data_IF_467672496527
#
_entry.id   IF_467672496527
#
_cell.length_a   1.000
_cell.length_b   1.000
_cell.length_c   1.000
_cell.angle_alpha   90.00
_cell.angle_beta   90.00
_cell.angle_gamma   90.00
#
_symmetry.space_group_name_H-M   'P 1'
#
loop_
_entity.id
_entity.type
_entity.pdbx_description
1 polymer ?
#
# COMPACT_ATOMS: atom_id res chain seq x y z
N UNK A 1 7.48 22.43 -13.23
CA UNK A 1 6.98 21.43 -14.43
C UNK A 1 5.73 21.05 -14.15
N UNK A 2 4.89 20.72 -15.53
CA UNK A 2 3.17 20.42 -15.52
C UNK A 2 3.68 18.76 -15.71
N UNK A 3 2.98 18.32 -14.90
CA UNK A 3 2.94 16.64 -14.51
C UNK A 3 1.55 16.22 -14.72
N UNK A 4 1.41 15.32 -15.18
CA UNK A 4 -0.37 14.46 -15.25
C UNK A 4 -0.45 12.88 -15.07
N UNK A 5 -1.43 12.79 -14.44
CA UNK A 5 -1.53 11.20 -14.09
C UNK A 5 -3.13 10.88 -15.12
N UNK A 6 -3.12 9.70 -15.82
CA UNK A 6 -4.46 8.65 -16.04
C UNK A 6 -4.88 7.91 -14.93
N UNK A 7 -6.11 8.21 -14.42
CA UNK A 7 -6.71 7.01 -13.60
C UNK A 7 -8.09 6.93 -13.82
N UNK A 8 -8.39 5.95 -13.98
CA UNK A 8 -9.65 5.23 -13.92
C UNK A 8 -10.67 5.58 -13.37
N UNK A 9 -10.78 6.20 -12.11
CA UNK A 9 -11.04 6.85 -11.21
C UNK A 9 -10.58 7.40 -9.96
N UNK A 10 -11.66 8.14 -8.72
CA UNK A 10 -10.98 8.72 -7.82
C UNK A 10 -11.33 7.91 -6.38
N UNK A 11 -12.02 6.78 -6.63
CA UNK A 11 -12.12 5.91 -5.63
C UNK A 11 -11.13 5.48 -4.54
N UNK A 12 -11.29 5.59 -3.17
CA UNK A 12 -10.34 4.73 -2.33
C UNK A 12 -9.31 3.48 -2.77
N UNK A 13 -8.51 3.36 -3.71
CA UNK A 13 -7.78 2.34 -3.93
C UNK A 13 -6.11 2.61 -3.57
N UNK A 14 -5.25 1.77 -3.55
CA UNK A 14 -3.88 1.96 -3.29
C UNK A 14 -3.15 3.00 -4.61
N UNK A 15 -3.02 2.52 -6.01
CA UNK A 15 -3.01 2.82 -7.04
C UNK A 15 -3.26 4.31 -7.20
N UNK A 16 -4.66 4.74 -6.69
CA UNK A 16 -5.44 6.40 -6.76
C UNK A 16 -4.22 6.95 -5.52
N UNK A 17 -4.57 6.95 -4.44
CA UNK A 17 -4.05 7.12 -3.52
C UNK A 17 -2.68 7.60 -3.52
N UNK A 18 -1.45 6.79 -3.90
CA UNK A 18 -0.24 6.71 -4.49
C UNK A 18 -0.04 8.06 -5.06
N UNK A 19 -1.19 8.64 -6.19
CA UNK A 19 -1.14 9.64 -7.35
C UNK A 19 -1.40 11.02 -6.56
N UNK A 20 -2.07 10.72 -5.90
CA UNK A 20 -2.88 12.08 -4.78
C UNK A 20 -1.84 12.52 -4.01
N UNK A 21 -1.96 11.72 -2.86
CA UNK A 21 -0.27 11.75 -2.15
C UNK A 21 0.86 12.70 -3.30
N UNK A 22 1.06 11.82 -4.10
CA UNK A 22 2.67 12.53 -4.86
C UNK A 22 2.23 13.70 -5.26
N UNK A 23 0.62 13.86 -5.77
CA UNK A 23 0.46 15.03 -6.44
C UNK A 23 0.47 16.01 -5.52
N UNK A 24 -0.18 15.95 -4.44
CA UNK A 24 0.07 17.30 -3.52
C UNK A 24 1.45 17.73 -2.93
N UNK A 25 2.41 16.66 -2.74
CA UNK A 25 3.49 17.00 -2.67
C UNK A 25 4.20 17.53 -4.15
N UNK A 26 4.09 17.25 -5.42
CA UNK A 26 4.30 17.95 -6.14
C UNK A 26 3.89 19.51 -6.15
N UNK A 27 2.65 19.73 -5.80
CA UNK A 27 1.92 20.67 -5.74
C UNK A 27 2.59 21.46 -4.63
N UNK A 28 2.71 21.41 -3.85
CA UNK A 28 3.40 21.92 -2.63
C UNK A 28 5.31 22.50 -2.60
N UNK A 29 5.80 21.75 -4.37
CA UNK A 29 7.14 21.49 -4.58
C UNK A 29 6.78 23.05 -5.47
N UNK A 30 6.07 23.96 -5.66
CA UNK A 30 6.00 24.46 -6.67
C UNK A 30 5.68 23.77 -7.93
N UNK A 31 4.85 22.81 -8.67
CA UNK A 31 4.83 21.82 -9.95
C UNK A 31 3.35 21.59 -10.02
N UNK A 32 3.03 22.03 -11.50
CA UNK A 32 1.67 21.81 -11.47
C UNK A 32 1.49 20.23 -11.62
N UNK A 33 0.32 19.65 -10.88
CA UNK A 33 -0.01 18.41 -10.97
C UNK A 33 -1.17 18.36 -11.32
N UNK A 34 -1.64 17.52 -12.36
CA UNK A 34 -3.53 17.18 -12.98
C UNK A 34 -3.54 15.58 -13.33
N UNK A 35 -4.66 15.46 -12.83
CA UNK A 35 -5.44 13.86 -12.33
C UNK A 35 -6.28 14.07 -13.81
N UNK A 36 -5.94 13.17 -14.73
CA UNK A 36 -7.01 13.11 -15.56
C UNK A 36 -8.13 11.61 -15.46
N UNK A 37 -9.10 11.82 -15.38
CA UNK A 37 -10.05 10.71 -15.15
C UNK A 37 -10.99 11.02 -16.50
N UNK A 38 -12.17 9.60 -16.51
CA UNK A 38 -12.99 9.80 -17.83
C UNK A 38 -14.39 10.57 -17.80
N UNK A 39 -14.17 11.25 -15.60
CA UNK A 39 -15.66 12.19 -15.37
C UNK A 39 -14.86 13.52 -14.95
N UNK A 40 -13.52 13.50 -14.72
CA UNK A 40 -12.87 14.95 -14.26
C UNK A 40 -13.16 14.75 -12.51
N UNK A 41 -14.03 14.33 -12.18
CA UNK A 41 -14.36 14.49 -10.33
C UNK A 41 -13.47 14.06 -9.60
N UNK A 42 -13.08 15.03 -8.85
CA UNK A 42 -12.43 15.00 -7.37
C UNK A 42 -12.89 13.92 -6.59
N UNK A 43 -11.51 13.48 -6.02
CA UNK A 43 -11.72 12.15 -4.74
C UNK A 43 -12.91 13.13 -4.04
N UNK A 44 -13.79 12.70 -3.03
CA UNK A 44 -14.36 12.55 -1.45
C UNK A 44 -13.64 12.14 -0.67
N UNK A 45 -12.82 11.73 -0.61
CA UNK A 45 -12.16 11.26 0.57
C UNK A 45 -10.82 11.31 1.15
N UNK A 46 -10.05 12.66 -0.24
CA UNK A 46 -9.07 13.00 0.36
C UNK A 46 -9.20 14.27 -0.34
N UNK A 47 -8.13 15.34 0.25
CA UNK A 47 -8.05 16.60 0.15
C UNK A 47 -6.78 16.74 -0.72
N UNK A 48 -7.34 16.68 -2.22
CA UNK A 48 -6.25 17.13 -3.61
C UNK A 48 -5.84 18.46 -3.41
N UNK A 49 -5.21 18.78 -3.63
CA UNK A 49 -4.16 19.92 -4.03
C UNK A 49 -3.90 20.43 -5.59
N UNK A 50 -3.95 19.31 -6.12
CA UNK A 50 -3.52 19.46 -7.60
C UNK A 50 -5.00 19.45 -8.43
N UNK A 51 -5.01 19.21 -9.62
CA UNK A 51 -5.85 19.66 -10.76
C UNK A 51 -6.87 18.40 -11.24
N UNK A 52 -7.90 18.48 -11.31
CA UNK A 52 -8.61 17.64 -11.84
C UNK A 52 -9.27 18.12 -13.50
N UNK A 53 -9.40 16.74 -14.33
CA UNK A 53 -9.56 17.18 -15.68
C UNK A 53 -10.08 15.60 -16.45
N UNK A 54 -10.94 15.70 -17.35
CA UNK A 54 -11.01 15.03 -18.53
C UNK A 54 -9.76 14.12 -19.29
N UNK A 55 -10.17 13.35 -19.78
CA UNK A 55 -9.43 12.43 -20.90
C UNK A 55 -9.06 12.84 -22.09
N UNK A 56 -10.16 13.67 -22.70
CA UNK A 56 -10.35 15.07 -23.41
C UNK A 56 -9.54 15.77 -23.66
N UNK A 57 -8.71 16.49 -22.67
CA UNK A 57 -8.47 17.16 -22.35
C UNK A 57 -6.48 17.17 -22.45
N UNK A 58 -6.05 15.10 -22.20
CA UNK A 58 -4.39 15.05 -22.78
C UNK A 58 -4.13 15.52 -23.86
N UNK A 59 -4.54 15.37 -24.80
CA UNK A 59 -3.79 15.90 -26.26
C UNK A 59 -3.53 17.35 -26.29
N UNK A 60 -4.12 18.60 -25.61
CA UNK A 60 -4.32 19.55 -25.72
C UNK A 60 -3.41 20.33 -24.31
N UNK A 61 -3.13 19.53 -23.47
CA UNK A 61 -2.52 19.70 -22.45
C UNK A 61 -0.85 19.64 -22.44
N UNK A 62 -0.45 20.73 -22.77
CA UNK A 62 1.53 20.45 -22.50
C UNK A 62 2.02 20.21 -20.72
N UNK A 63 2.25 18.83 -21.18
CA UNK A 63 2.49 18.12 -20.14
C UNK A 63 4.30 17.55 -20.35
N UNK A 64 5.27 17.76 -19.15
CA UNK A 64 6.31 17.05 -18.92
C UNK A 64 6.55 15.72 -18.56
N UNK A 65 5.83 15.37 -17.93
CA UNK A 65 5.32 14.14 -17.91
C UNK A 65 4.01 13.29 -17.64
N UNK A 66 3.90 12.09 -18.35
CA UNK A 66 2.44 11.93 -17.91
C UNK A 66 2.24 10.37 -17.63
N UNK A 67 1.65 9.73 -16.65
CA UNK A 67 1.39 8.48 -16.30
C UNK A 67 0.44 7.95 -16.03
N UNK A 68 0.83 6.69 -16.41
CA UNK A 68 -0.62 5.69 -15.46
C UNK A 68 0.13 4.62 -15.52
N UNK A 69 -0.65 3.73 -14.52
CA UNK A 69 -0.95 2.51 -14.19
C UNK A 69 -1.85 1.27 -15.12
N UNK A 70 -2.71 2.20 -15.60
CA UNK A 70 -3.43 0.91 -16.51
C UNK A 70 -2.52 1.02 -17.77
N UNK A 71 -2.74 -0.39 -18.44
CA UNK A 71 -2.40 -0.80 -19.61
C UNK A 71 -3.52 -0.32 -20.76
N UNK A 72 -4.51 0.19 -20.45
CA UNK A 72 -5.38 0.17 -21.20
C UNK A 72 -5.43 1.47 -21.55
N UNK A 73 -4.68 2.65 -20.81
CA UNK A 73 -4.74 3.93 -20.90
C UNK A 73 -3.21 4.39 -21.63
N UNK A 74 -2.20 3.69 -21.63
CA UNK A 74 -1.12 3.81 -22.82
C UNK A 74 -0.61 4.28 -24.05
N UNK A 75 -2.22 3.64 -24.86
CA UNK A 75 -2.30 4.56 -26.20
C UNK A 75 -2.75 6.21 -26.40
N UNK A 76 -3.25 6.95 -24.96
CA UNK A 76 -3.64 7.76 -25.04
C UNK A 76 -2.43 8.52 -24.20
N UNK A 77 -1.21 7.91 -23.30
CA UNK A 77 0.22 8.05 -22.82
C UNK A 77 0.85 8.17 -24.44
N UNK A 78 0.83 7.79 -24.84
CA UNK A 78 1.89 7.25 -25.96
C UNK A 78 1.09 8.56 -26.97
N UNK A 79 0.26 8.67 -27.34
CA UNK A 79 -0.37 9.99 -28.27
C UNK A 79 -0.08 11.34 -27.58
N UNK A 80 -0.37 11.19 -26.05
CA UNK A 80 0.06 12.87 -25.96
C UNK A 80 1.36 13.58 -26.31
N UNK A 81 1.25 14.55 -25.76
CA UNK A 81 3.00 15.51 -26.48
C UNK A 81 3.86 15.12 -24.83
N UNK A 82 3.73 14.67 -24.01
CA UNK A 82 3.96 14.49 -22.99
C UNK A 82 5.61 13.94 -23.17
N UNK A 83 6.94 14.66 -22.60
CA UNK A 83 7.79 14.32 -22.87
C UNK A 83 8.28 13.15 -22.09
N UNK A 84 8.12 12.79 -21.17
CA UNK A 84 8.24 11.84 -20.12
C UNK A 84 6.73 10.89 -20.33
N UNK A 85 6.75 9.76 -20.98
CA UNK A 85 5.80 8.83 -21.00
C UNK A 85 5.82 7.73 -20.06
N UNK A 86 5.44 7.99 -19.15
CA UNK A 86 5.75 6.70 -18.52
C UNK A 86 4.64 5.95 -17.87
N UNK A 87 4.77 4.29 -17.72
CA UNK A 87 4.21 3.05 -17.39
C UNK A 87 4.93 3.29 -15.84
N UNK A 88 3.90 3.26 -14.80
CA UNK A 88 4.16 2.91 -13.16
C UNK A 88 3.64 1.41 -12.91
N UNK A 89 4.55 0.43 -12.76
CA UNK A 89 4.13 -0.74 -12.90
C UNK A 89 3.69 -0.63 -11.51
N UNK A 90 3.07 -0.73 -11.17
CA UNK A 90 2.23 -1.11 -9.40
C UNK A 90 2.11 -2.52 -9.03
N UNK A 91 2.11 -3.48 -10.04
CA UNK A 91 2.04 -5.09 -9.77
C UNK A 91 2.26 -5.82 -10.85
N UNK A 92 3.08 -6.76 -10.91
CA UNK A 92 3.62 -7.64 -11.49
C UNK A 92 2.48 -8.27 -12.43
N UNK A 93 2.19 -8.55 -13.67
CA UNK A 93 1.00 -8.92 -14.60
C UNK A 93 1.60 -9.46 -15.84
N UNK A 94 1.26 -10.18 -16.63
CA UNK A 94 2.06 -10.78 -18.02
C UNK A 94 1.58 -10.14 -19.04
N UNK A 95 0.11 -9.23 -18.89
CA UNK A 95 -0.27 -8.71 -20.05
C UNK A 95 0.36 -6.89 -20.62
N UNK A 96 1.87 -6.82 -20.35
CA UNK A 96 2.13 -5.56 -20.01
C UNK A 96 3.56 -5.98 -21.35
N UNK A 97 3.79 -7.10 -21.70
CA UNK A 97 5.39 -7.40 -22.74
C UNK A 97 5.31 -6.47 -23.70
N UNK A 98 4.00 -5.80 -24.35
CA UNK A 98 4.53 -5.07 -25.12
C UNK A 98 4.48 -3.27 -25.30
N UNK A 99 4.25 -2.79 -23.37
CA UNK A 99 4.72 -1.93 -22.81
C UNK A 99 6.50 -1.81 -22.73
N UNK A 100 6.30 -2.95 -21.81
CA UNK A 100 7.97 -3.13 -22.22
C UNK A 100 9.02 -3.33 -22.72
N UNK A 101 8.79 -3.62 -24.39
CA UNK A 101 9.41 -3.30 -25.20
C UNK A 101 9.55 -2.68 -26.17
N UNK A 102 8.44 -1.31 -25.85
CA UNK A 102 7.97 -0.25 -26.33
C UNK A 102 9.06 0.58 -25.83
N UNK A 103 10.37 1.69 -26.66
CA UNK A 103 11.22 2.48 -26.22
C UNK A 103 10.78 3.98 -26.23
N UNK A 104 9.66 3.97 -26.47
CA UNK A 104 9.25 5.11 -26.27
C UNK A 104 8.72 5.51 -24.79
N UNK A 105 8.23 4.47 -24.01
CA UNK A 105 7.70 4.44 -22.54
C UNK A 105 9.05 4.11 -21.36
N UNK A 106 8.70 5.22 -20.49
CA UNK A 106 9.76 4.61 -19.20
C UNK A 106 9.16 3.90 -18.63
N UNK A 107 9.92 3.13 -17.88
CA UNK A 107 8.87 2.67 -16.51
C UNK A 107 9.53 2.57 -15.48
N UNK A 108 8.61 2.98 -14.73
CA UNK A 108 8.82 2.95 -13.23
C UNK A 108 8.22 1.92 -12.19
N UNK A 109 8.91 1.16 -10.88
CA UNK A 109 8.57 0.69 -10.58
C UNK A 109 8.29 0.86 -8.90
N UNK A 110 7.10 0.39 -8.48
CA UNK A 110 6.84 0.41 -7.14
C UNK A 110 7.04 0.18 -6.19
N UNK A 111 8.02 -0.95 -5.89
CA UNK A 111 8.77 -1.60 -5.20
C UNK A 111 10.12 -2.93 -6.12
N UNK A 112 10.92 -3.23 -5.31
CA UNK A 112 12.19 -3.38 -5.71
C UNK A 112 11.22 -5.56 -6.01
N UNK A 113 10.64 -5.65 -5.64
CA UNK A 113 9.69 -6.73 -6.38
C UNK A 113 9.31 -7.10 -7.59
N UNK A 114 9.10 -5.74 -8.27
CA UNK A 114 7.83 -5.51 -9.15
C UNK A 114 9.64 -5.34 -10.59
N UNK A 115 10.18 -4.22 -9.78
CA UNK A 115 11.38 -3.83 -10.43
C UNK A 115 12.11 -5.46 -10.93
N UNK A 116 12.77 -6.19 -9.93
CA UNK A 116 13.12 -7.77 -10.23
C UNK A 116 12.21 -8.56 -11.51
N UNK A 117 11.09 -8.04 -11.03
CA UNK A 117 9.94 -9.21 -12.34
C UNK A 117 10.35 -8.60 -13.95
N UNK A 118 10.18 -7.32 -13.81
CA UNK A 118 10.45 -6.14 -15.07
C UNK A 118 11.78 -6.95 -15.59
N UNK A 119 12.84 -6.54 -14.58
CA UNK A 119 14.32 -7.28 -15.12
C UNK A 119 14.29 -8.34 -15.94
N UNK A 120 14.12 -9.50 -14.57
CA UNK A 120 13.88 -10.90 -15.46
C UNK A 120 12.85 -11.41 -16.44
N UNK A 121 11.66 -10.97 -16.20
CA UNK A 121 10.87 -11.71 -17.21
C UNK A 121 10.81 -10.51 -19.11
N UNK A 122 11.19 -9.48 -18.57
CA UNK A 122 11.31 -8.43 -20.38
C UNK A 122 12.30 -7.81 -20.25
N UNK A 123 13.62 -8.45 -19.64
CA UNK A 123 14.75 -7.43 -19.86
C UNK A 123 15.25 -6.30 -19.22
N UNK A 124 13.60 -5.55 -18.59
CA UNK A 124 13.85 -4.23 -18.73
C UNK A 124 14.04 -3.53 -17.36
N UNK A 125 14.95 -2.80 -17.16
CA UNK A 125 15.14 -1.71 -16.56
C UNK A 125 14.66 -0.60 -15.93
N UNK A 126 13.81 -0.65 -14.82
CA UNK A 126 12.75 0.05 -14.84
C UNK A 126 12.88 1.22 -13.93
N UNK A 127 12.89 2.23 -13.72
CA UNK A 127 13.17 3.40 -12.65
C UNK A 127 12.70 2.90 -11.56
N UNK A 128 13.32 3.37 -9.97
CA UNK A 128 13.05 2.56 -8.73
C UNK A 128 12.35 3.56 -8.46
N UNK A 129 10.88 4.05 -8.91
CA UNK A 129 9.75 4.86 -7.60
C UNK A 129 9.07 4.05 -7.06
N UNK A 130 10.23 3.58 -5.79
CA UNK A 130 10.00 2.98 -4.32
C UNK A 130 9.22 3.97 -3.39
N UNK A 131 8.20 2.89 -3.07
CA UNK A 131 7.40 3.84 -1.68
C UNK A 131 5.83 3.85 -2.23
N UNK A 132 4.96 4.40 -1.08
CA UNK A 132 5.48 5.20 -0.05
C UNK A 132 4.37 5.84 0.94
N UNK A 133 4.54 6.26 1.82
CA UNK A 133 3.72 6.65 3.25
C UNK A 133 3.75 8.20 3.43
N UNK A 134 2.66 8.76 3.96
CA UNK A 134 3.00 10.05 4.65
C UNK A 134 3.23 9.99 5.71
N UNK A 135 4.63 9.28 6.54
CA UNK A 135 5.02 9.07 7.29
C UNK A 135 4.21 10.25 8.71
N UNK A 136 4.48 11.82 8.79
CA UNK A 136 3.51 12.75 9.18
C UNK A 136 1.85 12.28 9.89
N UNK A 137 1.11 11.79 9.00
CA UNK A 137 0.19 11.66 9.49
C UNK A 137 -0.44 10.49 10.46
N UNK A 138 0.98 9.00 10.27
CA UNK A 138 1.12 8.31 11.08
C UNK A 138 2.23 8.31 12.90
N UNK A 139 1.15 8.78 13.90
CA UNK A 139 1.55 9.25 15.17
C UNK A 139 2.29 7.37 15.20
N UNK A 140 3.99 7.60 15.90
CA UNK A 140 4.04 6.15 16.74
C UNK A 140 3.02 6.14 18.15
N UNK A 141 3.14 4.82 18.38
CA UNK A 141 2.47 4.07 19.94
C UNK A 141 3.41 4.09 20.60
N UNK A 142 2.93 4.77 21.65
CA UNK A 142 3.95 4.89 22.68
C UNK A 142 3.89 4.10 23.75
N UNK A 143 2.82 2.83 23.76
CA UNK A 143 2.75 1.70 24.81
C UNK A 143 2.96 0.74 23.85
N UNK A 144 3.53 -0.55 24.46
CA UNK A 144 3.68 -1.46 23.98
C UNK A 144 2.94 -3.12 24.99
N UNK A 145 2.29 -2.20 26.34
CA UNK A 145 1.94 -3.08 27.21
C UNK A 145 0.32 -4.00 26.70
N UNK A 146 0.50 -5.27 27.20
CA UNK A 146 -0.53 -5.87 27.24
C UNK A 146 -1.60 -6.08 28.17
N UNK A 147 -0.83 -5.88 29.56
CA UNK A 147 -1.79 -5.94 30.79
C UNK A 147 -3.08 -5.63 31.29
N UNK A 148 -3.57 -6.59 31.33
CA UNK A 148 -5.64 -6.48 31.79
C UNK A 148 -6.24 -6.38 29.90
N UNK A 149 -5.98 -6.58 28.93
CA UNK A 149 -6.40 -6.61 28.15
C UNK A 149 -6.24 -7.60 27.30
N UNK A 150 -7.32 -8.35 26.30
CA UNK A 150 -6.93 -9.03 25.10
C UNK A 150 -5.75 -8.39 24.54
N UNK A 151 -4.58 -9.33 23.98
CA UNK A 151 -3.78 -9.02 23.02
C UNK A 151 -4.39 -9.20 21.76
N UNK A 152 -4.34 -7.56 20.81
CA UNK A 152 -5.37 -7.14 19.62
C UNK A 152 -4.60 -7.65 18.91
N UNK A 153 -4.78 -8.46 17.65
CA UNK A 153 -4.19 -8.54 16.61
C UNK A 153 -5.08 -8.06 15.25
N UNK A 154 -4.09 -6.56 14.59
CA UNK A 154 -4.78 -5.79 13.19
C UNK A 154 -4.72 -6.67 12.58
N UNK A 155 -5.84 -6.97 11.13
CA UNK A 155 -5.19 -7.23 9.73
C UNK A 155 -6.31 -6.51 8.97
N UNK A 156 -6.11 -6.34 7.83
CA UNK A 156 -6.48 -5.64 6.73
C UNK A 156 -8.09 -6.56 5.88
N UNK A 157 -8.78 -6.27 6.48
CA UNK A 157 -10.07 -6.94 6.29
C UNK A 157 -10.67 -7.60 5.36
N UNK A 158 -10.03 -7.24 4.00
CA UNK A 158 -10.50 -7.17 2.89
C UNK A 158 -11.08 -9.05 2.38
N UNK A 159 -12.02 -9.36 3.11
CA UNK A 159 -12.47 -11.47 2.91
C UNK A 159 -12.67 -11.41 2.14
N UNK A 160 -13.46 -10.37 1.48
CA UNK A 160 -13.81 -10.98 -0.24
C UNK A 160 -12.54 -11.63 -1.13
N UNK A 161 -10.84 -10.84 -1.01
CA UNK A 161 -9.81 -11.14 -2.05
C UNK A 161 -9.12 -11.81 -1.51
N UNK A 162 -9.10 -13.43 -1.45
CA UNK A 162 -8.49 -13.96 -1.21
C UNK A 162 -6.57 -14.30 -1.40
N UNK A 163 -6.91 -12.84 -2.61
CA UNK A 163 -5.31 -12.72 -2.60
C UNK A 163 -4.29 -12.11 -1.52
N UNK A 164 -5.57 -11.23 -0.31
CA UNK A 164 -5.40 -10.78 0.72
C UNK A 164 -4.86 -11.68 1.80
N UNK A 165 -5.06 -12.71 1.71
CA UNK A 165 -5.01 -13.64 2.80
C UNK A 165 -5.51 -13.81 3.79
N UNK A 166 -6.19 -12.67 4.49
CA UNK A 166 -7.01 -12.66 5.78
C UNK A 166 -7.63 -13.48 6.35
N UNK A 167 -8.23 -14.80 5.21
CA UNK A 167 -8.51 -15.87 6.30
C UNK A 167 -7.81 -16.49 6.57
N UNK A 168 -6.10 -16.43 6.58
CA UNK A 168 -5.02 -17.02 7.76
C UNK A 168 -5.01 -16.41 8.47
N UNK A 169 -5.02 -15.32 8.57
CA UNK A 169 -5.16 -14.39 9.57
C UNK A 169 -6.34 -14.77 10.45
N UNK A 170 -7.29 -14.68 10.32
CA UNK A 170 -8.61 -15.59 10.94
C UNK A 170 -8.08 -16.43 11.84
N UNK A 171 -7.93 -17.74 10.63
CA UNK A 171 -7.95 -18.83 11.52
C UNK A 171 -6.60 -19.38 12.36
N UNK A 172 -5.62 -18.66 12.65
CA UNK A 172 -4.71 -18.02 13.30
C UNK A 172 -4.91 -17.77 14.63
N UNK A 173 -5.97 -16.92 14.47
CA UNK A 173 -6.28 -16.39 15.99
C UNK A 173 -7.30 -16.89 16.65
N UNK A 174 -8.35 -17.93 15.97
CA UNK A 174 -9.23 -18.66 15.99
C UNK A 174 -8.65 -19.86 16.89
N UNK A 175 -7.20 -20.53 16.24
CA UNK A 175 -6.47 -21.50 16.91
C UNK A 175 -6.03 -21.13 17.91
N UNK A 176 -5.48 -19.50 18.12
CA UNK A 176 -4.12 -19.21 19.35
C UNK A 176 -5.73 -19.02 20.90
N UNK A 177 -7.03 -18.55 20.45
CA UNK A 177 -7.87 -18.44 21.11
C UNK A 177 -8.93 -19.54 21.91
N UNK A 178 -8.73 -20.71 20.98
CA UNK A 178 -8.76 -22.51 21.32
C UNK A 178 -8.00 -22.60 22.36
N UNK A 179 -6.95 -22.13 22.06
CA UNK A 179 -5.65 -22.66 22.86
C UNK A 179 -5.46 -22.03 24.25
N UNK A 180 -6.34 -21.23 24.76
CA UNK A 180 -6.64 -20.26 25.80
C UNK A 180 -5.56 -19.19 25.86
N UNK A 181 -5.60 -18.75 24.83
CA UNK A 181 -4.55 -17.14 24.29
C UNK A 181 -5.77 -15.99 24.26
N UNK A 182 -5.55 -15.39 25.63
CA UNK A 182 -6.63 -13.80 25.56
C UNK A 182 -6.30 -12.94 24.38
N UNK A 183 -6.90 -13.32 23.58
CA UNK A 183 -6.55 -12.52 21.81
C UNK A 183 -8.12 -12.25 21.63
N UNK A 184 -7.87 -10.95 21.10
CA UNK A 184 -8.93 -10.45 19.96
C UNK A 184 -8.34 -10.20 18.54
N UNK A 185 -9.39 -10.19 17.45
CA UNK A 185 -8.95 -9.89 16.23
C UNK A 185 -10.04 -8.55 15.64
N UNK A 186 -8.96 -7.47 15.37
CA UNK A 186 -9.21 -6.16 14.89
C UNK A 186 -9.17 -6.50 13.16
N UNK A 187 -10.18 -5.93 12.08
CA UNK A 187 -10.42 -6.38 11.05
C UNK A 187 -10.69 -4.94 10.23
N UNK A 188 -10.51 -4.21 9.82
CA UNK A 188 -11.05 -2.88 9.01
C UNK A 188 -10.70 -2.55 7.27
N UNK A 189 -11.85 -2.45 6.72
CA UNK A 189 -12.24 -2.45 5.03
C UNK A 189 -13.11 -1.43 5.06
N UNK A 190 -12.69 -0.71 4.12
CA UNK A 190 -13.73 0.03 2.84
C UNK A 190 -14.39 -0.63 2.21
N UNK A 191 -15.68 -0.98 1.91
CA UNK A 191 -16.12 -1.94 0.67
C UNK A 191 -16.36 -1.46 -0.34
N UNK A 192 -15.86 -1.99 -1.30
CA UNK A 192 -16.00 -1.50 -3.17
C UNK A 192 -17.03 -1.52 -3.53
N UNK A 193 -17.88 -2.32 -2.99
CA UNK A 193 -19.22 -2.66 -3.56
C UNK A 193 -20.27 -3.16 -2.58
N UNK A 194 -21.65 -3.36 -2.87
CA UNK A 194 -22.61 -3.55 -1.99
C UNK A 194 -22.30 -4.95 -1.47
N UNK A 195 -22.06 -6.05 -2.55
CA UNK A 195 -21.58 -7.21 -2.44
C UNK A 195 -20.36 -7.22 -1.07
N UNK A 196 -19.33 -6.71 -1.46
CA UNK A 196 -18.63 -6.88 -0.69
C UNK A 196 -19.01 -6.00 1.02
N UNK A 197 -19.47 -5.23 1.16
CA UNK A 197 -20.68 -4.86 2.33
C UNK A 197 -20.98 -5.58 2.77
N UNK A 198 -22.28 -6.80 2.16
CA UNK A 198 -23.04 -7.58 2.88
C UNK A 198 -22.10 -9.29 3.03
N UNK A 199 -21.08 -9.17 2.74
CA UNK A 199 -20.15 -10.17 3.01
C UNK A 199 -19.28 -9.32 4.37
N UNK A 200 -19.09 -8.60 4.91
CA UNK A 200 -18.78 -8.24 5.76
C UNK A 200 -19.20 -7.86 6.96
N UNK A 201 -20.59 -7.85 6.99
CA UNK A 201 -21.79 -8.16 7.52
C UNK A 201 -22.11 -9.49 7.92
N UNK A 202 -22.24 -9.86 7.29
CA UNK A 202 -22.16 -11.76 7.15
C UNK A 202 -20.62 -12.07 8.36
N UNK A 203 -19.61 -11.59 8.04
CA UNK A 203 -18.85 -12.51 8.89
C UNK A 203 -18.73 -12.79 10.22
N UNK A 204 -18.44 -14.09 10.76
CA UNK A 204 -18.38 -14.89 11.96
C UNK A 204 -16.62 -15.26 12.01
N UNK A 205 -16.49 -15.24 13.35
CA UNK A 205 -15.41 -15.58 13.56
C UNK A 205 -15.18 -15.87 15.10
N UNK A 206 -14.34 -17.19 15.66
CA UNK A 206 -14.48 -18.68 16.90
C UNK A 206 -13.69 -17.35 17.92
N UNK A 207 -12.82 -16.54 17.91
CA UNK A 207 -12.37 -15.44 18.80
C UNK A 207 -13.24 -14.08 18.85
N UNK A 208 -12.86 -13.23 19.86
CA UNK A 208 -13.40 -11.95 20.06
C UNK A 208 -12.69 -11.09 18.97
N UNK A 209 -13.76 -10.80 17.97
CA UNK A 209 -12.95 -9.56 17.08
C UNK A 209 -14.14 -8.76 17.24
N UNK A 210 -13.67 -7.36 16.35
CA UNK A 210 -14.50 -6.32 15.69
C UNK A 210 -14.26 -6.11 14.06
N UNK A 211 -15.17 -5.54 13.43
CA UNK A 211 -14.69 -5.41 12.41
C UNK A 211 -15.14 -4.00 11.95
N UNK A 212 -14.05 -3.11 11.90
CA UNK A 212 -14.40 -1.51 11.07
C UNK A 212 -14.69 -1.53 10.12
N UNK A 213 -15.46 -0.62 9.87
CA UNK A 213 -16.51 -0.30 8.19
C UNK A 213 -16.27 0.99 7.55
N UNK A 214 -15.48 1.17 6.79
CA UNK A 214 -15.63 2.36 6.33
C UNK A 214 -14.67 3.72 7.55
N UNK A 215 -14.11 3.38 8.12
CA UNK A 215 -12.96 4.24 8.74
C UNK A 215 -12.14 5.52 8.29
N UNK A 216 -12.47 6.76 8.61
CA UNK A 216 -11.65 7.53 7.70
C UNK A 216 -10.29 7.54 7.06
N UNK A 217 -9.78 7.69 6.35
CA UNK A 217 -8.26 7.01 5.90
C UNK A 217 -7.35 8.44 6.58
N UNK A 218 -7.37 9.22 6.96
CA UNK A 218 -6.81 10.08 7.52
C UNK A 218 -6.68 10.18 8.86
N UNK A 219 -7.37 8.64 9.64
CA UNK A 219 -7.51 8.94 10.75
C UNK A 219 -7.41 6.87 11.04
N UNK A 220 -6.67 6.75 10.28
CA UNK A 220 -6.23 5.03 10.35
C UNK A 220 -5.10 4.59 10.91
N UNK A 221 -3.77 6.01 11.50
CA UNK A 221 -3.42 5.69 12.91
C UNK A 221 -4.02 5.40 14.26
N UNK A 222 -5.29 5.53 14.38
CA UNK A 222 -5.87 4.94 15.50
C UNK A 222 -6.42 3.58 15.60
N UNK A 223 -6.53 3.14 14.61
CA UNK A 223 -6.52 1.37 14.49
C UNK A 223 -5.56 0.43 14.44
N UNK A 224 -4.23 1.47 14.19
CA UNK A 224 -3.25 1.31 14.57
C UNK A 224 -2.82 0.99 15.64
N UNK A 225 -3.07 2.49 16.46
CA UNK A 225 -3.01 2.21 17.81
C UNK A 225 -3.59 1.36 19.14
N UNK A 226 -4.68 1.10 18.39
CA UNK A 226 -5.34 -0.12 19.19
C UNK A 226 -4.62 -2.19 19.14
N UNK A 227 -3.80 -1.80 18.08
CA UNK A 227 -2.98 -3.50 17.91
C UNK A 227 -1.94 -3.47 18.99
N UNK A 228 -1.51 -4.94 19.16
CA UNK A 228 -0.18 -5.50 19.21
C UNK A 228 0.49 -5.65 18.48
N UNK A 229 -0.10 -6.11 17.40
CA UNK A 229 0.57 -6.65 16.14
C UNK A 229 -0.07 -6.66 15.05
N UNK A 230 0.00 -5.73 13.62
CA UNK A 230 -0.41 -6.05 12.65
C UNK A 230 0.39 -7.22 11.44
N UNK A 231 -0.67 -7.67 10.80
CA UNK A 231 -0.65 -8.89 10.39
C UNK A 231 -0.71 -9.08 8.87
N UNK A 232 -0.20 -9.15 8.00
CA UNK A 232 -0.48 -9.10 6.74
C UNK A 232 -0.04 -10.55 6.07
N UNK A 233 -1.31 -11.48 5.21
CA UNK A 233 -0.70 -12.48 4.90
C UNK A 233 -0.66 -12.37 3.11
N UNK A 234 -0.72 -11.27 2.72
CA UNK A 234 -0.96 -11.20 0.92
C UNK A 234 -0.08 -12.36 0.44
N UNK A 235 -0.90 -12.11 -1.11
CA UNK A 235 -0.16 -13.94 -1.83
C UNK A 235 1.19 -12.81 -2.49
N UNK A 236 2.22 -13.52 -1.94
CA UNK A 236 3.68 -12.70 -2.91
C UNK A 236 3.67 -12.57 -4.50
N UNK A 237 2.63 -13.37 -5.21
CA UNK A 237 2.65 -13.30 -6.83
C UNK A 237 2.10 -11.88 -7.15
N UNK A 238 1.10 -11.22 -6.59
CA UNK A 238 0.37 -10.59 -6.95
C UNK A 238 0.61 -8.91 -6.72
N UNK A 239 1.79 -9.30 -5.43
CA UNK A 239 1.48 -7.72 -4.49
C UNK A 239 3.35 -7.12 -5.16
N UNK A 240 2.86 -5.42 -4.78
CA UNK A 240 3.40 -4.33 -5.72
C UNK A 240 3.95 -4.05 -4.42
N UNK A 241 3.80 -2.93 -3.83
CA UNK A 241 3.58 -2.11 -2.52
C UNK A 241 2.62 -2.93 -1.61
N UNK A 242 3.07 -3.14 -0.52
CA UNK A 242 2.02 -3.37 1.05
C UNK A 242 1.64 -1.55 1.84
N UNK A 243 0.61 -0.94 1.53
CA UNK A 243 0.26 0.50 2.03
C UNK A 243 -0.01 0.37 3.47
N UNK A 244 -0.57 -1.12 3.66
CA UNK A 244 -1.15 -1.43 5.20
C UNK A 244 -0.06 -1.37 5.85
N UNK A 245 1.30 -2.31 5.38
CA UNK A 245 2.44 -2.21 6.35
C UNK A 245 3.21 -1.82 6.18
N UNK A 246 3.26 -0.32 5.85
CA UNK A 246 3.72 0.87 5.58
C UNK A 246 3.16 1.43 7.01
N UNK A 247 2.01 1.77 6.53
CA UNK A 247 1.07 2.37 7.72
C UNK A 247 1.04 2.05 9.41
N UNK A 248 1.62 0.71 9.47
CA UNK A 248 1.81 -0.24 10.65
C UNK A 248 3.24 0.33 10.99
N UNK A 249 4.38 0.25 10.02
CA UNK A 249 5.34 0.79 10.44
C UNK A 249 5.48 2.19 10.95
N UNK A 250 4.78 3.27 10.10
CA UNK A 250 4.66 4.18 10.45
C UNK A 250 4.53 5.02 11.86
N UNK A 251 3.19 3.83 12.15
CA UNK A 251 2.94 3.49 13.75
C UNK A 251 3.39 2.94 14.69
N UNK A 252 4.98 2.39 14.54
CA UNK A 252 5.73 1.73 15.23
C UNK A 252 4.99 0.44 15.79
N UNK A 253 4.14 0.21 14.95
CA UNK A 253 3.55 -1.30 15.43
C UNK A 253 4.02 -2.10 14.67
N UNK A 254 4.34 -3.31 15.27
CA UNK A 254 5.29 -4.60 15.28
C UNK A 254 4.16 -5.37 14.11
N UNK A 255 5.41 -5.77 12.90
CA UNK A 255 4.32 -6.56 11.68
C UNK A 255 5.11 -7.87 11.52
N UNK A 256 3.68 -8.83 11.40
CA UNK A 256 3.98 -9.71 11.19
C UNK A 256 3.78 -10.04 9.35
N UNK A 257 4.72 -10.29 8.01
CA UNK A 257 3.79 -10.32 6.71
C UNK A 257 4.53 -11.37 6.48
N UNK A 258 4.05 -11.77 5.07
CA UNK A 258 4.66 -12.41 3.92
C UNK A 258 5.54 -11.80 2.98
N UNK A 259 6.19 -12.52 2.36
CA UNK A 259 7.25 -11.79 0.86
C UNK A 259 6.59 -11.02 -0.02
N UNK A 260 5.20 -10.61 0.63
CA UNK A 260 4.00 -9.95 -0.92
C UNK A 260 4.63 -8.65 -0.36
N UNK A 261 4.53 -7.62 -1.14
CA UNK A 261 4.98 -6.18 -2.02
C UNK A 261 6.17 -5.55 -0.08
N UNK A 262 6.70 -6.30 0.21
CA UNK A 262 7.52 -6.20 1.36
C UNK A 262 8.64 -6.33 1.77
N UNK A 263 9.37 -6.90 0.81
CA UNK A 263 10.89 -6.59 0.44
C UNK A 263 11.85 -5.78 0.94
N UNK A 264 10.96 -4.28 0.32
CA UNK A 264 11.36 -3.28 0.70
C UNK A 264 11.16 -2.70 2.28
N UNK A 265 10.35 -3.01 2.87
CA UNK A 265 9.97 -2.67 4.00
C UNK A 265 10.57 -3.49 5.24
N UNK A 266 10.25 -5.49 4.91
CA UNK A 266 10.01 -5.70 6.41
C UNK A 266 11.48 -6.86 6.24
N UNK A 267 12.57 -6.44 6.91
CA UNK A 267 13.71 -7.65 7.12
C UNK A 267 13.63 -7.82 8.29
N UNK A 268 13.59 -9.55 8.03
CA UNK A 268 13.35 -10.73 8.92
C UNK A 268 13.61 -10.18 10.57
N UNK A 269 13.34 -10.61 11.39
CA UNK A 269 13.36 -10.51 12.81
C UNK A 269 14.67 -9.39 13.44
N UNK A 270 14.45 -8.31 12.38
CA UNK A 270 15.10 -6.79 12.53
C UNK A 270 13.91 -6.18 13.05
N UNK A 271 13.32 -5.70 12.12
CA UNK A 271 11.96 -5.02 12.29
C UNK A 271 10.83 -5.08 11.94
N UNK A 272 10.73 -6.90 11.93
CA UNK A 272 9.34 -7.73 11.63
C UNK A 272 9.66 -8.98 11.45
N UNK A 273 8.27 -9.77 11.75
CA UNK A 273 8.57 -11.45 10.85
C UNK A 273 7.76 -11.79 9.83
N UNK A 274 8.83 -11.98 9.22
CA UNK A 274 8.50 -12.86 7.65
C UNK A 274 7.65 -13.91 7.92
N UNK A 275 6.25 -14.07 7.45
CA UNK A 275 5.83 -15.91 7.23
C UNK A 275 5.68 -16.20 5.83
N UNK A 276 5.69 -17.76 6.70
CA UNK A 276 5.40 -18.34 5.08
C UNK A 276 3.56 -18.01 4.93
N UNK A 277 2.91 -18.12 4.31
CA UNK A 277 1.73 -17.80 3.78
C UNK A 277 0.68 -19.20 4.55
N UNK A 278 0.52 -19.55 5.23
CA UNK A 278 0.44 -20.68 6.08
C UNK A 278 -0.10 -20.49 7.65
N UNK A 279 -1.60 -20.73 7.99
CA UNK A 279 -2.02 -20.36 9.47
C UNK A 279 -1.28 -20.55 10.42
N UNK A 280 -0.57 -21.66 10.52
CA UNK A 280 0.63 -22.27 11.26
C UNK A 280 1.43 -21.37 11.69
N UNK A 281 2.44 -20.84 10.48
CA UNK A 281 3.62 -20.20 10.76
C UNK A 281 3.22 -18.67 11.07
N UNK A 282 2.24 -18.26 10.36
CA UNK A 282 1.53 -16.74 11.29
C UNK A 282 1.12 -17.02 12.65
N UNK A 283 0.29 -17.96 12.66
CA UNK A 283 0.20 -18.15 14.33
C UNK A 283 1.68 -17.96 15.07
N UNK A 284 2.15 -18.89 14.66
CA UNK A 284 3.83 -19.27 15.43
C UNK A 284 4.55 -17.82 15.36
N UNK A 285 4.39 -16.87 15.09
CA UNK A 285 4.87 -15.74 15.18
C UNK A 285 4.19 -14.54 16.02
N UNK A 286 2.13 -14.75 15.78
CA UNK A 286 1.58 -14.22 16.92
C UNK A 286 1.77 -14.56 18.01
N UNK A 287 2.11 -15.62 18.26
CA UNK A 287 2.09 -15.99 19.70
C UNK A 287 3.79 -15.38 20.30
N UNK A 288 4.79 -15.59 19.06
CA UNK A 288 6.13 -15.02 19.59
C UNK A 288 5.66 -13.77 20.10
N UNK A 289 5.06 -12.71 19.61
CA UNK A 289 4.73 -11.17 19.86
C UNK A 289 4.27 -11.26 21.28
N UNK A 290 2.72 -12.21 21.35
CA UNK A 290 2.20 -11.91 22.35
C UNK A 290 3.07 -12.42 23.84
N UNK A 291 4.20 -13.61 23.45
CA UNK A 291 4.76 -13.84 25.05
C UNK A 291 6.07 -12.34 25.38
N UNK A 292 6.42 -11.59 24.20
CA UNK A 292 7.48 -10.91 24.20
C UNK A 292 7.18 -9.65 24.34
N UNK A 293 6.87 -8.09 25.15
CA UNK A 293 6.80 -6.62 24.83
C UNK A 293 8.41 -6.39 24.26
N UNK A 294 9.10 -6.90 24.55
CA UNK A 294 10.59 -6.29 24.22
C UNK A 294 10.85 -6.91 22.52
N UNK A 295 10.62 -7.62 22.10
CA UNK A 295 10.47 -8.10 20.92
C UNK A 295 9.13 -6.75 20.11
N UNK A 296 7.80 -6.35 20.51
CA UNK A 296 7.10 -5.53 20.36
C UNK A 296 7.46 -4.43 20.22
N UNK A 297 8.15 -4.07 21.27
CA UNK A 297 9.13 -2.49 21.13
C UNK A 297 10.44 -2.64 20.48
N UNK A 298 10.82 -3.71 20.59
CA UNK A 298 12.12 -3.83 19.52
C UNK A 298 11.96 -3.85 17.84
N UNK A 299 11.01 -4.67 17.66
CA UNK A 299 10.34 -4.48 15.50
C UNK A 299 9.09 -3.28 15.55
N UNK A 300 8.73 -2.60 16.32
CA UNK A 300 8.10 -1.30 16.06
C UNK A 300 9.11 -0.26 16.14
N UNK A 301 9.89 -0.53 17.02
CA UNK A 301 10.91 1.04 16.89
C UNK A 301 11.78 1.26 14.99
N UNK A 302 12.17 -0.15 15.21
CA UNK A 302 13.29 -0.14 14.21
C UNK A 302 11.97 -0.43 12.61
N UNK A 303 10.56 -0.49 12.65
CA UNK A 303 10.24 -0.97 11.53
C UNK A 303 9.87 1.18 11.60
N UNK A 304 9.40 1.89 12.38
CA UNK A 304 9.20 3.43 12.58
C UNK A 304 10.47 4.01 11.59
N UNK A 305 11.63 3.65 12.35
CA UNK A 305 13.18 3.86 11.71
C UNK A 305 13.25 3.70 10.09
N UNK A 306 13.45 2.78 9.57
CA UNK A 306 12.86 1.97 8.38
C UNK A 306 12.14 2.68 7.23
N UNK A 307 10.65 3.09 7.91
CA UNK A 307 9.85 3.56 7.40
C UNK A 307 10.41 4.93 6.58
N UNK A 308 10.77 5.60 7.44
CA UNK A 308 11.22 6.91 6.73
C UNK A 308 11.95 7.30 5.78
N UNK A 309 12.90 6.47 5.35
CA UNK A 309 13.12 6.92 3.94
C UNK A 309 12.53 6.23 2.75
N UNK A 310 10.84 5.42 3.11
CA UNK A 310 9.53 5.46 2.17
C UNK A 310 8.75 6.68 2.59
N UNK A 311 9.07 8.00 3.00
CA UNK A 311 8.04 8.93 3.15
C UNK A 311 7.72 9.09 1.67
N UNK A 312 6.61 10.10 1.39
CA UNK A 312 6.63 10.25 -0.37
C UNK A 312 7.04 11.35 -0.64
N UNK A 313 7.87 12.43 0.63
CA UNK A 313 8.46 13.55 0.10
C UNK A 313 9.60 12.60 -0.40
N UNK A 314 10.12 11.75 -0.03
CA UNK A 314 11.77 10.90 -0.64
C UNK A 314 11.44 10.65 -2.17
N UNK A 315 10.18 9.83 -1.96
CA UNK A 315 9.68 9.35 -3.57
C UNK A 315 9.56 10.41 -4.30
N UNK A 316 9.32 11.67 -4.20
CA UNK A 316 8.53 13.03 -4.92
C UNK A 316 9.75 13.33 -5.46
N UNK A 317 10.68 13.39 -4.14
CA UNK A 317 12.52 14.08 -4.97
C UNK A 317 12.97 13.46 -6.19
N UNK A 318 13.20 11.97 -5.91
CA UNK A 318 13.65 10.88 -6.39
C UNK A 318 12.97 10.93 -7.69
N UNK A 319 11.45 11.00 -8.08
CA UNK A 319 10.70 11.50 -9.59
C UNK A 319 10.93 12.85 -10.06
N UNK A 320 11.39 13.50 -9.43
CA UNK A 320 11.54 14.78 -9.87
C UNK A 320 12.96 15.47 -10.45
N UNK A 321 14.35 14.22 -9.42
CA UNK A 321 15.28 14.39 -10.20
C UNK A 321 15.60 13.61 -11.41
N UNK A 322 14.77 12.57 -11.16
CA UNK A 322 14.76 11.52 -12.40
C UNK A 322 14.16 12.51 -13.80
N UNK A 323 13.38 13.11 -13.79
CA UNK A 323 12.67 13.78 -15.13
C UNK A 323 13.66 15.21 -15.28
N UNK A 324 14.01 15.93 -14.34
CA UNK A 324 14.95 17.13 -14.57
C UNK A 324 16.22 16.65 -15.53
N UNK A 325 16.99 15.41 -15.27
CA UNK A 325 18.04 14.93 -15.49
C UNK A 325 18.23 14.27 -16.77
N UNK A 326 16.87 14.02 -17.57
CA UNK A 326 16.67 13.42 -18.47
C UNK A 326 15.66 14.32 -19.52
#
# INVERSE_FOLDING_TARGET
MTLGVLLPHTKLYGGVKRFLELGNIFVDKGHRFIVFTPDGQAPTWFSFKGEMSTFDAVASTPLDALWTTTVKFMPMVLASQARHKIFYHVRKSDNVKHIMRNPQVEVFACSTNVYDYDLKKYGRRAFKAIGGVTVANYKPKDSYEVSGRPFTVLAYGRIVERVKGTHYVVKACEKLYAQGYNIRLLLFDTPVDEGAARRIKAFTCRCPFEFVVGHPFDRNWQLFHRADCFVSAENPRYSGWNNTVAEAMACAVPVVTTKAGTADLIRDKENGLRSARYKFCIRRHIKTLYHSEALRRRYGQAAREDIMAFDWSMVAEKILNYLQTR
#
